data_IF_505808960555
#
_entry.id   IF_505808960555
#
_cell.length_a   1.000
_cell.length_b   1.000
_cell.length_c   1.000
_cell.angle_alpha   90.00
_cell.angle_beta   90.00
_cell.angle_gamma   90.00
#
_symmetry.space_group_name_H-M   'P 1'
#
loop_
_entity.id
_entity.type
_entity.pdbx_description
1 polymer ?
#
# COMPACT_ATOMS: atom_id res chain seq x y z
N UNK A 1 -0.63 10.94 -14.03
CA UNK A 1 -0.44 11.50 -12.92
C UNK A 1 -0.71 12.90 -13.38
N UNK A 2 -1.84 13.56 -13.20
CA UNK A 2 -2.22 15.09 -12.93
C UNK A 2 -1.45 16.03 -13.01
N UNK A 3 -1.02 17.04 -13.62
CA UNK A 3 -0.18 18.35 -14.10
C UNK A 3 -0.18 19.07 -12.76
N UNK A 4 -0.90 19.06 -11.84
CA UNK A 4 -0.79 19.92 -10.52
C UNK A 4 -0.08 19.00 -9.92
N UNK A 5 -0.33 17.68 -9.36
CA UNK A 5 0.50 17.11 -8.71
C UNK A 5 1.76 16.79 -8.80
N UNK A 6 1.80 16.56 -10.50
CA UNK A 6 3.46 16.53 -10.57
C UNK A 6 4.12 18.04 -10.33
N UNK A 7 3.43 19.28 -10.59
CA UNK A 7 4.27 20.61 -10.43
C UNK A 7 4.00 20.53 -8.55
N UNK A 8 3.47 20.07 -7.81
CA UNK A 8 3.47 19.95 -6.13
C UNK A 8 4.94 18.92 -5.83
N UNK A 9 5.31 18.00 -6.70
CA UNK A 9 6.13 17.07 -6.49
C UNK A 9 7.09 17.45 -7.04
N UNK A 10 7.31 18.04 -8.08
CA UNK A 10 8.86 18.93 -8.73
C UNK A 10 9.12 20.05 -7.54
N UNK A 11 8.05 20.78 -7.15
CA UNK A 11 8.64 22.14 -5.99
C UNK A 11 8.99 21.42 -4.68
N UNK A 12 8.42 20.20 -4.40
CA UNK A 12 8.94 19.59 -3.14
C UNK A 12 10.32 18.92 -3.38
N UNK A 13 10.58 18.54 -4.54
CA UNK A 13 11.93 17.63 -5.03
C UNK A 13 12.77 18.77 -4.95
N UNK A 14 12.59 20.10 -5.48
CA UNK A 14 13.36 21.19 -5.43
C UNK A 14 13.96 21.74 -4.21
N UNK A 15 12.71 21.83 -3.31
CA UNK A 15 13.26 22.22 -1.82
C UNK A 15 14.00 21.29 -1.22
N UNK A 16 13.78 20.08 -1.33
CA UNK A 16 14.91 18.61 -0.87
C UNK A 16 16.23 18.94 -0.93
N UNK A 17 16.17 19.39 -2.41
CA UNK A 17 18.11 19.41 -3.08
C UNK A 17 18.14 20.84 -2.61
N UNK A 18 17.32 21.49 -2.37
CA UNK A 18 18.00 22.69 -1.79
C UNK A 18 18.39 22.44 -0.46
N UNK A 19 18.30 21.98 0.20
CA UNK A 19 18.28 22.09 1.51
C UNK A 19 19.40 20.81 1.81
N UNK A 20 19.20 19.67 1.39
CA UNK A 20 19.94 18.71 1.73
C UNK A 20 21.82 18.00 0.52
N UNK A 21 21.38 19.12 -0.65
CA UNK A 21 21.85 18.96 -1.89
C UNK A 21 21.69 17.91 -2.63
N UNK A 22 22.13 17.48 -3.78
CA UNK A 22 22.00 16.56 -4.72
C UNK A 22 21.87 15.18 -4.29
N UNK A 23 23.49 14.72 -2.98
CA UNK A 23 23.56 14.03 -2.72
C UNK A 23 23.25 13.28 -1.42
N UNK A 24 22.99 14.32 -0.75
CA UNK A 24 21.62 14.47 0.09
C UNK A 24 20.37 13.67 0.48
N UNK A 25 20.07 14.62 -1.16
CA UNK A 25 18.51 14.56 -1.24
C UNK A 25 18.66 12.83 -2.17
N UNK A 26 19.30 12.14 -3.20
CA UNK A 26 19.49 10.98 -3.19
C UNK A 26 19.51 9.96 -2.50
N UNK A 27 20.68 10.35 -0.99
CA UNK A 27 20.33 9.23 -0.02
C UNK A 27 19.49 9.57 0.93
N UNK A 28 18.63 10.30 0.88
CA UNK A 28 17.20 10.67 2.06
C UNK A 28 16.33 9.62 1.05
N UNK A 29 16.28 9.81 -0.68
CA UNK A 29 15.45 8.94 -1.86
C UNK A 29 15.50 7.48 -1.27
N UNK A 30 17.34 7.02 -1.41
CA UNK A 30 17.39 5.56 -1.55
C UNK A 30 16.87 4.86 0.44
N UNK A 31 16.67 6.03 1.58
CA UNK A 31 16.78 5.86 3.10
C UNK A 31 15.02 5.19 3.02
N UNK A 32 14.12 5.87 2.04
CA UNK A 32 12.72 5.76 1.87
C UNK A 32 12.36 4.50 1.43
N UNK A 33 13.29 4.43 0.32
CA UNK A 33 12.51 3.08 -0.50
C UNK A 33 13.20 1.69 0.25
N UNK A 34 14.66 2.13 1.22
CA UNK A 34 15.13 1.04 1.92
C UNK A 34 14.16 0.86 2.94
N UNK A 35 13.50 1.61 3.60
CA UNK A 35 12.35 1.66 4.90
C UNK A 35 10.96 0.81 4.44
N UNK A 36 10.67 1.27 3.26
CA UNK A 36 9.30 0.80 2.87
C UNK A 36 9.57 -0.75 1.97
N UNK A 37 11.03 -1.06 1.82
CA UNK A 37 11.13 -2.73 2.09
C UNK A 37 11.60 -3.43 2.86
N UNK A 38 11.98 -2.65 3.94
CA UNK A 38 12.30 -3.51 5.15
C UNK A 38 10.82 -3.51 5.94
N UNK A 39 9.87 -2.65 5.84
CA UNK A 39 8.30 -2.49 6.22
C UNK A 39 7.68 -3.62 5.97
N UNK A 40 7.57 -4.13 4.32
CA UNK A 40 6.93 -5.05 3.77
C UNK A 40 7.09 -6.39 4.04
N UNK A 41 8.78 -6.33 4.18
CA UNK A 41 9.08 -7.72 4.62
C UNK A 41 9.05 -8.59 5.40
N UNK A 42 9.23 -7.44 6.71
CA UNK A 42 8.36 -7.52 8.19
C UNK A 42 7.29 -7.79 7.93
N UNK A 43 6.16 -7.39 7.46
CA UNK A 43 4.63 -7.43 7.91
C UNK A 43 4.31 -8.84 6.94
N UNK A 44 5.02 -9.20 5.47
CA UNK A 44 5.40 -10.43 5.07
C UNK A 44 5.54 -11.61 6.13
N UNK A 45 6.83 -11.56 7.11
CA UNK A 45 7.41 -12.19 8.03
C UNK A 45 6.01 -12.47 9.16
N UNK A 46 5.61 -11.19 9.50
CA UNK A 46 4.28 -11.30 10.52
C UNK A 46 3.26 -12.35 10.17
N UNK A 47 2.82 -12.07 9.03
CA UNK A 47 1.37 -12.43 9.04
C UNK A 47 1.52 -14.49 8.14
N UNK A 48 2.69 -14.06 7.64
CA UNK A 48 3.41 -15.94 7.71
C UNK A 48 3.54 -17.23 8.83
N UNK A 49 4.21 -15.92 9.64
CA UNK A 49 3.96 -16.56 11.06
C UNK A 49 2.85 -16.95 11.67
N UNK A 50 1.90 -15.89 11.51
CA UNK A 50 0.62 -16.53 12.01
C UNK A 50 0.08 -18.20 11.43
N UNK A 51 0.85 -18.56 10.33
CA UNK A 51 0.39 -19.70 9.81
C UNK A 51 1.05 -20.34 9.99
N UNK A 52 2.35 -20.64 11.19
CA UNK A 52 3.22 -21.38 11.59
C UNK A 52 3.89 -20.82 12.68
N UNK A 53 4.92 -22.05 13.03
CA UNK A 53 5.28 -21.54 14.99
C UNK A 53 6.20 -20.62 14.52
N UNK A 54 6.08 -20.25 15.96
CA UNK A 54 6.59 -18.42 16.55
C UNK A 54 7.84 -19.04 16.93
N UNK A 55 9.06 -18.86 15.85
CA UNK A 55 10.27 -18.36 15.84
C UNK A 55 10.83 -16.63 16.42
N UNK A 56 11.13 -16.51 17.41
CA UNK A 56 11.62 -14.84 17.51
C UNK A 56 12.33 -14.23 16.93
N UNK A 57 11.75 -13.41 15.68
CA UNK A 57 12.72 -13.25 14.80
C UNK A 57 12.59 -11.77 15.37
N UNK A 58 13.30 -11.03 15.12
CA UNK A 58 14.25 -9.90 15.96
C UNK A 58 13.57 -8.45 14.08
N UNK A 59 12.74 -8.23 14.73
CA UNK A 59 12.23 -7.03 13.97
C UNK A 59 13.22 -6.17 13.60
N UNK A 60 14.04 -5.62 12.61
CA UNK A 60 15.07 -4.79 11.83
C UNK A 60 14.38 -2.91 12.76
N UNK A 61 15.80 -3.05 13.85
CA UNK A 61 15.67 -1.60 14.60
C UNK A 61 15.06 -0.42 13.48
N UNK A 62 15.32 0.19 12.06
CA UNK A 62 14.96 0.67 11.60
C UNK A 62 13.52 1.00 11.43
N UNK A 63 12.90 -0.66 11.14
CA UNK A 63 11.75 -0.62 11.07
C UNK A 63 10.10 -0.55 12.14
N UNK A 64 11.56 -0.76 13.79
CA UNK A 64 10.62 -1.13 14.45
C UNK A 64 9.33 -0.28 14.75
N UNK A 65 9.38 1.22 14.20
CA UNK A 65 8.55 2.34 15.02
C UNK A 65 7.30 1.89 14.04
N UNK A 66 7.37 1.20 12.69
CA UNK A 66 6.38 1.42 11.10
C UNK A 66 5.71 -0.09 11.89
N UNK A 67 6.34 -1.16 12.33
CA UNK A 67 5.86 -2.02 12.86
C UNK A 67 5.15 -2.10 14.55
N UNK A 68 5.31 -1.43 15.26
CA UNK A 68 4.68 -0.34 16.93
C UNK A 68 3.52 -0.02 16.18
N UNK A 69 3.50 0.86 14.44
CA UNK A 69 2.14 1.86 14.43
C UNK A 69 1.37 0.87 14.12
N UNK A 70 1.20 -0.31 13.42
CA UNK A 70 0.58 -1.38 12.93
C UNK A 70 0.36 -1.93 13.68
N UNK A 71 0.80 -1.78 14.65
CA UNK A 71 0.66 -3.79 15.30
C UNK A 71 -0.87 -3.63 15.90
N UNK A 72 -1.73 -2.97 16.30
CA UNK A 72 -3.14 -3.08 16.83
C UNK A 72 -4.25 -3.53 15.18
N UNK A 73 -3.74 -2.52 14.25
CA UNK A 73 -4.13 -3.41 13.11
C UNK A 73 -3.83 -4.40 12.55
N UNK A 74 -3.02 -4.99 13.10
CA UNK A 74 -2.35 -6.80 12.57
C UNK A 74 -3.29 -7.38 13.61
N UNK A 75 -3.30 -7.23 14.66
CA UNK A 75 -4.36 -8.37 15.87
C UNK A 75 -5.55 -8.11 14.99
N UNK A 76 -5.77 -7.13 13.94
CA UNK A 76 -7.37 -7.40 13.52
C UNK A 76 -7.87 -7.89 12.35
N UNK A 77 -6.47 -8.44 11.82
CA UNK A 77 -5.81 -8.98 10.46
C UNK A 77 -6.14 -10.67 10.61
N UNK A 78 -6.88 -11.32 9.93
CA UNK A 78 -7.06 -13.09 10.32
C UNK A 78 -7.14 -13.51 9.10
N UNK A 79 -6.81 -15.12 8.33
CA UNK A 79 -7.35 -15.40 7.55
C UNK A 79 -6.61 -15.03 5.98
N UNK A 80 -5.78 -14.91 6.19
CA UNK A 80 -4.20 -13.97 5.30
C UNK A 80 -4.84 -15.52 4.03
N UNK A 81 -5.16 -14.85 2.57
CA UNK A 81 -5.12 -15.52 1.87
C UNK A 81 -4.55 -15.89 0.34
N UNK A 82 -3.70 -13.74 0.42
CA UNK A 82 -2.57 -13.77 -0.03
C UNK A 82 -1.48 -12.95 0.22
N UNK A 83 -0.25 -12.92 -0.26
CA UNK A 83 0.91 -11.99 0.02
C UNK A 83 2.28 -11.72 -0.93
N UNK A 84 2.21 -10.38 -1.02
CA UNK A 84 2.94 -10.12 -2.09
C UNK A 84 3.13 -11.04 -3.92
N UNK A 85 1.43 -11.06 -4.22
CA UNK A 85 0.99 -11.96 -5.07
C UNK A 85 0.81 -11.24 -6.22
N UNK A 86 1.22 -12.06 -7.63
CA UNK A 86 1.23 -11.61 -8.90
C UNK A 86 -0.11 -11.40 -9.27
N UNK A 87 -1.13 -10.19 -9.38
CA UNK A 87 -2.39 -10.54 -10.23
C UNK A 87 -2.34 -9.58 -11.29
N UNK A 88 -3.41 -10.39 -11.95
CA UNK A 88 -3.46 -10.43 -13.96
C UNK A 88 -4.93 -9.67 -14.29
N UNK A 89 -5.21 -8.53 -14.92
CA UNK A 89 -6.48 -7.94 -15.53
C UNK A 89 -6.20 -8.58 -16.98
N UNK A 90 -6.73 -9.45 -17.28
CA UNK A 90 -6.32 -10.33 -18.85
C UNK A 90 -6.98 -9.37 -19.97
N UNK A 91 -8.70 -8.83 -19.38
CA UNK A 91 -8.88 -7.94 -20.63
C UNK A 91 -8.57 -6.21 -20.40
N UNK A 92 -8.08 -5.93 -19.75
CA UNK A 92 -7.55 -4.32 -19.87
C UNK A 92 -6.06 -4.39 -19.59
N UNK A 93 -5.18 -5.97 -20.03
CA UNK A 93 -3.99 -5.73 -19.98
C UNK A 93 -3.33 -5.14 -18.91
N UNK A 94 -3.42 -5.18 -17.98
CA UNK A 94 -2.47 -4.64 -16.79
C UNK A 94 -2.02 -6.00 -15.39
N UNK A 95 -0.96 -5.91 -15.18
CA UNK A 95 -0.65 -6.63 -13.96
C UNK A 95 -0.02 -5.72 -12.48
N UNK A 96 0.13 -6.34 -11.60
CA UNK A 96 0.43 -5.50 -10.14
C UNK A 96 0.68 -6.79 -9.46
N UNK A 97 1.06 -5.91 -8.35
CA UNK A 97 1.50 -7.37 -7.19
C UNK A 97 1.09 -6.42 -5.77
N UNK A 98 0.08 -7.55 -5.86
CA UNK A 98 -0.79 -7.03 -4.21
C UNK A 98 0.48 -7.15 -3.06
N UNK A 99 0.45 -6.08 -2.18
CA UNK A 99 1.22 -6.54 -0.65
C UNK A 99 0.31 -7.62 -0.06
N UNK A 100 -1.19 -7.79 -0.03
CA UNK A 100 -1.40 -8.71 0.64
C UNK A 100 -3.54 -8.92 1.20
N UNK A 101 -3.72 -9.70 0.70
CA UNK A 101 -5.13 -10.36 0.91
C UNK A 101 -5.69 -11.42 1.78
N UNK A 102 -6.26 -10.42 2.71
CA UNK A 102 -7.04 -11.04 4.44
C UNK A 102 -8.21 -10.42 4.53
N UNK A 103 -8.82 -10.94 5.74
CA UNK A 103 -9.63 -10.61 6.68
C UNK A 103 -9.32 -9.63 7.49
N UNK A 104 -10.15 -8.49 7.35
CA UNK A 104 -9.67 -7.18 8.37
C UNK A 104 -11.18 -6.93 9.11
N UNK A 105 -11.23 -7.20 9.93
CA UNK A 105 -12.54 -7.11 11.35
C UNK A 105 -13.66 -8.04 10.77
N UNK A 106 -13.30 -9.18 10.01
CA UNK A 106 -14.06 -9.91 9.41
C UNK A 106 -14.55 -10.12 7.74
N UNK A 107 -14.24 -8.65 7.36
CA UNK A 107 -14.03 -8.28 5.61
C UNK A 107 -12.96 -8.29 5.02
N UNK A 108 -13.22 -10.01 3.63
CA UNK A 108 -11.89 -9.55 3.04
C UNK A 108 -11.45 -9.17 2.52
N UNK A 109 -10.21 -8.64 2.33
CA UNK A 109 -10.08 -6.97 2.09
C UNK A 109 -8.97 -7.08 1.09
N UNK A 110 -8.06 -6.91 -0.27
CA UNK A 110 -7.20 -6.18 -0.60
C UNK A 110 -6.60 -5.31 0.53
N UNK A 111 -5.17 -5.28 0.81
CA UNK A 111 -4.48 -4.32 1.86
C UNK A 111 -3.79 -4.25 1.00
N UNK A 112 -3.36 -2.62 1.36
CA UNK A 112 -2.18 -2.00 0.70
C UNK A 112 -1.55 -0.73 2.12
N UNK A 113 -0.23 -1.66 2.12
CA UNK A 113 0.63 -1.29 3.29
C UNK A 113 1.11 -0.14 2.91
N UNK A 114 1.44 1.35 3.49
CA UNK A 114 2.58 2.48 3.48
C UNK A 114 3.11 3.23 4.43
N UNK A 115 4.36 3.64 4.71
CA UNK A 115 4.78 4.21 5.33
C UNK A 115 5.20 5.58 4.95
N UNK A 116 5.04 6.67 5.91
CA UNK A 116 4.82 7.83 6.21
C UNK A 116 5.41 8.57 7.17
N UNK A 117 6.49 9.94 6.69
CA UNK A 117 6.59 10.61 7.92
C UNK A 117 5.58 11.75 8.02
N UNK A 118 4.68 11.60 7.82
CA UNK A 118 3.66 13.22 8.37
C UNK A 118 1.98 12.29 7.93
N UNK A 119 1.02 12.38 8.71
CA UNK A 119 -0.04 12.12 9.30
C UNK A 119 -1.04 12.17 8.31
N UNK A 120 -1.74 11.11 8.22
CA UNK A 120 -2.66 10.91 6.77
C UNK A 120 -4.23 10.32 7.37
N UNK A 121 -4.50 11.26 8.21
CA UNK A 121 -5.74 11.13 8.82
C UNK A 121 -6.88 10.45 8.11
N UNK A 122 -7.38 11.27 6.90
CA UNK A 122 -8.51 11.20 5.43
C UNK A 122 -7.81 10.55 4.42
N UNK A 123 -8.68 10.37 4.02
CA UNK A 123 -8.73 9.04 2.66
C UNK A 123 -7.79 10.52 1.46
N UNK A 124 -8.37 11.37 1.34
CA UNK A 124 -7.74 12.43 0.62
C UNK A 124 -6.03 12.62 0.29
N UNK A 125 -5.45 12.20 1.79
CA UNK A 125 -3.99 12.45 1.59
C UNK A 125 -3.29 11.82 1.42
N UNK A 126 -3.68 10.12 1.10
CA UNK A 126 -2.85 9.17 0.45
C UNK A 126 -2.82 8.81 -0.89
N UNK A 127 -3.69 10.58 -1.66
CA UNK A 127 -3.57 10.68 -2.98
C UNK A 127 -4.42 9.47 -4.24
N UNK A 128 -3.12 8.71 -4.58
CA UNK A 128 -3.26 7.79 -5.68
C UNK A 128 -3.46 6.60 -5.12
N UNK A 129 -2.88 6.10 -3.80
CA UNK A 129 -3.58 5.03 -2.75
C UNK A 129 -5.31 4.01 -3.35
N UNK A 130 -5.71 4.72 -3.41
CA UNK A 130 -7.20 4.46 -3.25
C UNK A 130 -7.79 3.70 -4.99
N UNK A 131 -6.48 4.24 -5.80
CA UNK A 131 -6.93 3.90 -6.93
C UNK A 131 -5.83 2.36 -7.23
N UNK A 132 -4.88 2.87 -6.43
CA UNK A 132 -4.18 1.42 -6.30
C UNK A 132 -4.77 0.52 -6.20
N UNK A 133 -5.54 0.27 -5.20
CA UNK A 133 -6.24 -0.65 -4.40
C UNK A 133 -7.36 -1.23 -5.09
N UNK A 134 -8.06 -0.24 -5.91
CA UNK A 134 -9.38 -0.64 -6.91
C UNK A 134 -8.47 -0.98 -7.66
N UNK A 135 -7.53 -0.84 -8.69
CA UNK A 135 -6.84 -1.46 -9.31
C UNK A 135 -6.45 -3.38 -9.24
N UNK A 136 -6.13 -3.31 -7.93
CA UNK A 136 -5.65 -4.60 -7.89
C UNK A 136 -6.90 -5.36 -7.28
N UNK A 137 -8.14 -5.11 -6.43
CA UNK A 137 -9.37 -5.82 -6.82
C UNK A 137 -9.68 -5.94 -8.22
N UNK A 138 -9.43 -4.85 -9.14
CA UNK A 138 -10.50 -5.87 -10.39
C UNK A 138 -9.40 -6.49 -11.16
N UNK A 139 -7.95 -6.40 -11.03
CA UNK A 139 -7.19 -7.22 -11.05
C UNK A 139 -7.34 -8.69 -10.82
N UNK A 140 -7.37 -9.03 -9.64
CA UNK A 140 -7.64 -10.23 -8.62
C UNK A 140 -8.74 -10.47 -9.21
N UNK A 141 -10.36 -9.90 -9.17
CA UNK A 141 -11.27 -10.62 -9.11
C UNK A 141 -11.50 -11.41 -10.77
N UNK A 142 -10.49 -10.68 -11.70
CA UNK A 142 -10.80 -11.25 -13.03
C UNK A 142 -9.84 -12.15 -13.23
N UNK A 143 -8.82 -12.62 -12.61
CA UNK A 143 -7.50 -12.96 -12.85
C UNK A 143 -8.41 -14.89 -12.35
N UNK A 144 -8.06 -15.66 -13.54
CA UNK A 144 -8.39 -17.03 -12.81
C UNK A 144 -7.76 -18.05 -12.18
N UNK A 145 -6.56 -17.61 -11.79
CA UNK A 145 -5.60 -17.86 -10.76
C UNK A 145 -6.10 -17.84 -8.85
N UNK A 146 -7.21 -16.71 -8.88
CA UNK A 146 -7.70 -16.61 -7.74
C UNK A 146 -8.90 -17.48 -7.59
N UNK A 147 -9.51 -18.50 -6.37
CA UNK A 147 -10.56 -18.90 -6.90
C UNK A 147 -11.94 -18.24 -6.07
N UNK A 148 -11.44 -16.80 -5.96
CA UNK A 148 -12.75 -16.09 -4.52
C UNK A 148 -12.31 -14.39 -5.05
N UNK A 149 -13.34 -14.09 -4.38
CA UNK A 149 -13.49 -12.57 -5.14
C UNK A 149 -13.41 -11.39 -3.99
N UNK A 150 -12.37 -10.19 -3.81
CA UNK A 150 -12.70 -9.34 -3.09
C UNK A 150 -13.12 -8.02 -3.19
N UNK A 151 -14.14 -7.78 -2.33
CA UNK A 151 -14.63 -6.59 -2.53
C UNK A 151 -14.64 -5.33 -1.79
N UNK A 152 -13.59 -5.19 -1.21
CA UNK A 152 -13.35 -4.13 0.03
C UNK A 152 -11.40 -4.05 -0.04
N UNK A 153 -11.13 -3.14 0.38
CA UNK A 153 -9.63 -2.83 0.12
C UNK A 153 -9.69 -1.56 1.39
N UNK A 154 -7.84 -1.68 1.81
CA UNK A 154 -8.24 -1.42 3.07
C UNK A 154 -6.40 -0.51 3.02
N UNK A 155 -6.29 0.44 3.10
CA UNK A 155 -5.45 0.96 2.71
C UNK A 155 -5.02 2.05 4.61
N UNK A 156 -3.26 1.32 4.92
CA UNK A 156 -2.77 1.09 6.48
C UNK A 156 -1.62 2.35 6.44
N UNK A 157 -1.71 3.05 6.62
CA UNK A 157 -0.89 4.23 6.97
C UNK A 157 0.17 3.99 7.94
N UNK A 158 1.53 3.65 8.44
CA UNK A 158 1.85 3.54 9.41
C UNK A 158 2.83 4.56 9.47
N UNK A 159 3.48 5.06 11.11
CA UNK A 159 4.36 5.99 11.37
C UNK A 159 5.66 5.45 12.05
N UNK A 160 6.73 6.02 11.49
CA UNK A 160 8.26 6.05 11.76
C UNK A 160 8.02 6.56 13.39
N UNK A 161 7.65 6.89 14.08
CA UNK A 161 7.70 7.43 15.71
C UNK A 161 6.70 6.24 16.54
N UNK A 162 5.82 5.04 15.83
CA UNK A 162 5.34 4.28 16.26
C UNK A 162 4.38 4.53 16.59
N UNK A 163 3.57 5.88 16.61
CA UNK A 163 2.54 6.55 16.29
C UNK A 163 1.48 5.55 15.99
N UNK A 164 0.08 5.47 16.38
CA UNK A 164 -1.23 4.55 16.24
C UNK A 164 -1.52 4.82 14.33
N UNK A 165 -1.10 3.70 13.76
CA UNK A 165 -1.38 3.81 11.69
C UNK A 165 -2.89 3.91 11.73
N UNK A 166 -2.90 4.74 10.70
CA UNK A 166 -4.52 4.97 10.34
C UNK A 166 -5.48 4.05 8.97
N UNK A 167 -5.91 3.47 9.27
CA UNK A 167 -6.68 2.58 8.58
C UNK A 167 -7.78 3.63 7.97
N UNK A 168 -7.85 3.40 6.49
CA UNK A 168 -8.63 3.55 5.32
C UNK A 168 -9.59 2.75 4.73
N UNK A 169 -10.32 2.22 5.52
CA UNK A 169 -11.35 1.47 5.00
C UNK A 169 -12.75 1.56 3.89
N UNK A 170 -12.76 0.80 2.94
CA UNK A 170 -13.29 1.34 1.50
C UNK A 170 -13.91 -0.48 1.26
N UNK A 171 -15.22 0.17 1.36
CA UNK A 171 -16.25 -0.90 1.28
C UNK A 171 -16.26 -0.93 -0.72
N UNK A 172 -17.24 -1.56 -1.15
CA UNK A 172 -17.58 -1.78 -2.78
C UNK A 172 -18.01 -0.07 -2.54
N UNK A 173 -19.16 0.14 -2.12
CA UNK A 173 -19.24 1.56 -3.08
C UNK A 173 -18.46 2.88 -2.82
N UNK A 174 -17.12 2.91 -2.06
CA UNK A 174 -16.33 3.60 -1.85
C UNK A 174 -15.22 3.20 -2.92
N UNK A 175 -15.48 1.98 -3.64
CA UNK A 175 -14.30 1.63 -4.68
C UNK A 175 -14.71 1.88 -5.25
N UNK A 176 -16.03 1.88 -6.30
CA UNK A 176 -16.54 1.59 -7.51
C UNK A 176 -16.12 3.42 -7.93
N UNK A 177 -16.07 4.28 -7.56
CA UNK A 177 -15.61 5.50 -7.76
C UNK A 177 -14.13 5.48 -7.96
N UNK A 178 -13.05 4.95 -7.52
CA UNK A 178 -11.82 5.28 -7.76
C UNK A 178 -11.71 3.75 -8.91
N UNK A 179 -13.06 2.64 -8.75
CA UNK A 179 -12.45 1.51 -10.04
C UNK A 179 -12.74 2.72 -11.50
N UNK A 180 -13.69 3.06 -11.68
CA UNK A 180 -13.85 4.62 -12.77
C UNK A 180 -13.04 5.53 -12.94
N UNK A 181 -12.32 6.26 -11.96
CA UNK A 181 -10.92 6.77 -11.99
C UNK A 181 -9.65 6.30 -12.78
N UNK A 182 -9.50 4.87 -12.22
CA UNK A 182 -8.40 4.39 -12.75
C UNK A 182 -8.46 3.80 -14.06
N UNK A 183 -9.78 3.28 -14.73
CA UNK A 183 -9.94 3.09 -16.10
C UNK A 183 -9.84 4.21 -17.00
N UNK A 184 -10.00 5.79 -16.71
CA UNK A 184 -9.44 6.86 -17.09
C UNK A 184 -8.05 6.78 -17.32
N UNK A 185 -7.64 6.70 -16.11
CA UNK A 185 -5.81 7.03 -16.01
C UNK A 185 -5.11 5.56 -17.11
N UNK A 186 -6.31 4.74 -16.90
CA UNK A 186 -5.73 2.92 -18.27
C UNK A 186 -5.47 3.33 -19.62
N UNK A 187 -6.57 4.22 -20.25
CA UNK A 187 -6.86 4.70 -21.27
C UNK A 187 -6.07 6.13 -21.04
N UNK A 188 -6.12 6.79 -20.64
CA UNK A 188 -4.54 7.96 -20.85
C UNK A 188 -3.42 7.49 -21.04
N UNK A 189 -2.88 6.09 -20.35
CA UNK A 189 -1.58 5.34 -20.33
C UNK A 189 -1.43 4.76 -21.61
N UNK A 190 -2.71 4.42 -22.57
CA UNK A 190 -2.68 3.45 -23.48
C UNK A 190 -2.80 4.79 -24.62
N UNK A 191 -3.56 5.75 -24.81
CA UNK A 191 -3.29 6.49 -25.59
C UNK A 191 -1.93 7.39 -25.86
N UNK A 192 -1.24 7.39 -24.95
CA UNK A 192 0.10 7.95 -24.85
C UNK A 192 1.32 6.93 -25.21
#
# INVERSE_FOLDING_TARGET
MPPDQAFYLERWKRRMIAQLGEEGFREYSLNIFRQGKLFHAAIEDTLTQETSSKEDHECPAEVSGYIESVSNVLNDITGVRAIESAVHHSALQYLGIVDCVAQYRGSLCVIDWKTSEKPKPFLRQTYDNPLQVAAYIGALNCDHNYNYQVENGLIVVAYKDGSPAHTHFLNSEHIMPFWEKWLLRLEEYVEK
#
